data_IF_810827148457
#
_entry.id   IF_810827148457
#
_cell.length_a   1.000
_cell.length_b   1.000
_cell.length_c   1.000
_cell.angle_alpha   90.00
_cell.angle_beta   90.00
_cell.angle_gamma   90.00
#
_symmetry.space_group_name_H-M   'P 1'
#
loop_
_entity.id
_entity.type
_entity.pdbx_description
1 polymer ?
#
# COMPACT_ATOMS: atom_id res chain seq x y z
N UNK A 1 34.57 9.11 -13.08
CA UNK A 1 33.57 9.50 -14.33
C UNK A 1 31.50 9.12 -12.85
N UNK A 2 31.20 10.40 -12.72
CA UNK A 2 30.43 10.58 -12.17
C UNK A 2 29.42 10.01 -12.27
N UNK A 3 28.85 8.74 -12.50
CA UNK A 3 27.40 8.45 -12.37
C UNK A 3 26.27 9.08 -11.53
N UNK A 4 25.98 10.31 -12.47
CA UNK A 4 24.70 10.72 -12.32
C UNK A 4 23.58 9.52 -11.56
N UNK A 5 23.81 9.58 -10.33
CA UNK A 5 22.20 8.64 -10.17
C UNK A 5 20.84 9.70 -10.83
N UNK A 6 20.27 9.14 -11.52
CA UNK A 6 19.22 9.61 -11.79
C UNK A 6 18.23 9.50 -11.05
N UNK A 7 18.45 10.40 -9.81
CA UNK A 7 17.54 10.73 -8.85
C UNK A 7 16.09 10.67 -9.75
N UNK A 8 15.38 10.04 -9.32
CA UNK A 8 13.56 10.02 -10.13
C UNK A 8 12.80 11.14 -9.33
N UNK A 9 13.35 12.48 -9.57
CA UNK A 9 12.64 13.47 -9.64
C UNK A 9 11.43 13.27 -9.85
N UNK A 10 10.25 13.06 -8.98
CA UNK A 10 9.05 12.99 -9.02
C UNK A 10 8.60 14.57 -9.02
N UNK A 11 8.20 14.98 -10.33
CA UNK A 11 8.20 16.29 -10.29
C UNK A 11 6.90 16.69 -10.35
N UNK A 12 5.61 16.06 -10.47
CA UNK A 12 4.57 16.56 -10.06
C UNK A 12 3.76 14.93 -9.37
N UNK A 13 3.25 15.31 -8.05
CA UNK A 13 2.82 14.10 -7.81
C UNK A 13 1.32 14.67 -7.09
N UNK A 14 0.90 13.38 -7.10
CA UNK A 14 -0.71 13.42 -6.51
C UNK A 14 -1.02 12.82 -5.09
N UNK A 15 -1.25 13.30 -4.22
CA UNK A 15 -1.37 12.29 -2.59
C UNK A 15 -2.74 11.99 -1.86
N UNK A 16 -2.61 10.99 -1.95
CA UNK A 16 -3.85 11.21 -0.68
C UNK A 16 -4.15 10.20 0.73
N UNK A 17 -3.83 10.60 1.60
CA UNK A 17 -3.25 9.85 3.32
C UNK A 17 -2.01 10.37 3.77
N UNK A 18 -1.89 11.80 2.79
CA UNK A 18 -0.57 12.05 2.98
C UNK A 18 -0.48 13.24 3.20
N UNK A 19 0.18 14.13 4.24
CA UNK A 19 0.60 15.06 4.11
C UNK A 19 0.60 15.97 3.44
N UNK A 20 0.45 17.10 2.50
CA UNK A 20 0.73 17.39 1.48
C UNK A 20 1.98 18.45 1.88
N UNK A 21 2.27 18.94 2.85
CA UNK A 21 3.39 19.63 2.81
C UNK A 21 4.76 18.66 3.26
N UNK A 22 4.78 17.55 3.77
CA UNK A 22 5.89 16.90 3.71
C UNK A 22 6.09 16.34 2.51
N UNK A 23 4.58 16.25 1.27
CA UNK A 23 5.09 15.28 -0.33
C UNK A 23 6.06 16.58 -0.86
N UNK A 24 5.21 17.98 -0.21
CA UNK A 24 6.10 18.97 -1.06
C UNK A 24 7.58 19.37 -0.98
N UNK A 25 8.53 18.42 -0.09
CA UNK A 25 9.68 18.37 -0.07
C UNK A 25 10.14 17.59 -0.60
N UNK A 26 9.76 16.76 -1.72
CA UNK A 26 9.47 15.56 -2.97
C UNK A 26 9.72 16.11 -4.26
N UNK A 27 8.67 16.85 -4.07
CA UNK A 27 8.32 17.38 -5.41
C UNK A 27 7.16 18.06 -5.47
N UNK A 28 6.72 18.74 -6.72
CA UNK A 28 5.48 19.43 -6.83
C UNK A 28 4.03 18.85 -6.31
N UNK A 29 3.23 19.12 -5.20
CA UNK A 29 1.66 18.23 -5.31
C UNK A 29 0.76 18.83 -6.12
N UNK A 30 0.44 18.37 -6.89
CA UNK A 30 -0.94 18.64 -7.70
C UNK A 30 -1.97 18.33 -6.83
N UNK A 31 -3.70 19.26 -7.34
CA UNK A 31 -4.94 19.24 -6.92
C UNK A 31 -5.53 17.99 -7.71
N UNK A 32 -5.33 17.35 -8.62
CA UNK A 32 -5.45 16.51 -9.49
C UNK A 32 -5.08 15.31 -9.93
N UNK A 33 -4.85 14.03 -9.98
CA UNK A 33 -4.43 12.85 -10.74
C UNK A 33 -4.23 13.09 -12.12
N UNK A 34 -5.10 13.81 -13.24
CA UNK A 34 -4.44 14.06 -14.20
C UNK A 34 -3.24 15.37 -14.87
N UNK A 35 -2.89 16.15 -13.74
CA UNK A 35 -2.00 16.68 -13.63
C UNK A 35 -0.57 16.31 -12.93
N UNK A 36 -0.71 15.01 -12.73
CA UNK A 36 0.27 14.18 -11.95
C UNK A 36 1.09 13.24 -12.34
N UNK A 37 2.07 13.39 -12.53
CA UNK A 37 3.48 12.05 -12.89
C UNK A 37 3.20 11.04 -12.31
N UNK A 38 3.13 10.74 -10.97
CA UNK A 38 2.80 9.94 -9.91
C UNK A 38 1.76 10.08 -9.07
N UNK A 39 1.01 9.25 -8.83
CA UNK A 39 -0.05 9.46 -7.91
C UNK A 39 0.22 8.71 -6.35
N UNK A 40 0.76 9.06 -5.16
CA UNK A 40 0.26 7.96 -3.94
C UNK A 40 -0.97 7.88 -3.10
N UNK A 41 -1.25 6.83 -3.02
CA UNK A 41 -2.59 6.99 -2.17
C UNK A 41 -2.26 5.48 -0.75
N UNK A 42 -2.56 6.60 -0.18
CA UNK A 42 -2.03 5.47 1.60
C UNK A 42 -3.41 5.29 2.15
N UNK A 43 -3.83 3.89 2.19
CA UNK A 43 -4.83 3.28 2.64
C UNK A 43 -4.55 2.30 4.36
N UNK A 44 -5.60 2.45 4.85
CA UNK A 44 -5.68 1.21 5.95
C UNK A 44 -6.16 -0.04 5.42
N UNK A 45 -5.67 -1.05 6.11
CA UNK A 45 -6.15 -2.73 5.88
C UNK A 45 -7.52 -2.38 6.66
N UNK A 46 -8.92 -3.03 5.69
CA UNK A 46 -10.03 -2.74 5.88
C UNK A 46 -10.33 -3.25 7.55
N UNK A 47 -11.66 -2.84 7.98
CA UNK A 47 -12.01 -3.53 9.26
C UNK A 47 -13.87 -3.78 9.14
N UNK A 48 -14.15 -4.25 9.35
CA UNK A 48 -15.75 -3.81 9.65
C UNK A 48 -16.30 -3.19 11.09
N UNK A 49 -17.02 -2.25 10.38
CA UNK A 49 -17.54 -1.16 12.00
C UNK A 49 -18.37 -1.95 12.92
N UNK A 50 -18.27 -1.58 14.50
CA UNK A 50 -18.84 -2.80 15.29
C UNK A 50 -19.53 -1.18 16.23
N UNK A 51 -20.35 -1.50 16.75
CA UNK A 51 -21.58 -0.81 17.43
C UNK A 51 -20.53 -0.12 18.68
N UNK A 52 -19.79 -0.54 19.39
CA UNK A 52 -19.05 0.07 20.54
C UNK A 52 -17.66 0.37 20.28
N UNK A 53 -17.14 1.42 20.73
CA UNK A 53 -15.55 1.71 20.53
C UNK A 53 -14.59 0.74 21.39
N UNK A 54 -15.09 -0.25 22.41
CA UNK A 54 -14.41 -1.44 22.16
C UNK A 54 -14.11 -2.54 21.37
N UNK A 55 -14.98 -2.91 20.87
CA UNK A 55 -15.03 -3.72 19.47
C UNK A 55 -14.62 -3.23 18.71
N UNK A 56 -14.48 -2.12 18.10
CA UNK A 56 -13.87 -1.60 16.96
C UNK A 56 -12.74 -0.96 17.65
N UNK A 57 -12.10 -1.81 18.25
CA UNK A 57 -10.08 -1.41 18.87
C UNK A 57 -9.77 -3.07 18.28
N UNK A 58 -10.47 -3.69 18.24
CA UNK A 58 -10.39 -5.15 17.87
C UNK A 58 -10.36 -5.17 16.16
N UNK A 59 -9.71 -4.32 15.16
CA UNK A 59 -10.00 -4.84 14.16
C UNK A 59 -10.51 -5.88 13.44
N UNK A 60 -11.80 -6.11 13.04
CA UNK A 60 -12.17 -7.43 12.91
C UNK A 60 -12.97 -7.71 11.33
N UNK A 61 -13.57 -8.70 11.13
CA UNK A 61 -14.39 -9.01 9.52
C UNK A 61 -13.59 -9.20 8.37
N UNK A 62 -14.29 -8.69 7.49
CA UNK A 62 -13.68 -9.25 6.28
C UNK A 62 -11.95 -8.44 6.20
N UNK A 63 -11.20 -9.10 5.39
CA UNK A 63 -9.78 -8.66 4.78
C UNK A 63 -9.87 -7.46 3.73
N UNK A 64 -11.31 -7.94 2.89
CA UNK A 64 -11.24 -7.52 1.36
C UNK A 64 -11.54 -5.93 1.64
N UNK A 65 -11.33 -4.86 0.70
CA UNK A 65 -11.41 -2.93 0.27
C UNK A 65 -12.78 -3.41 0.09
N UNK A 66 -13.70 -2.06 0.69
CA UNK A 66 -14.85 -1.72 -0.37
C UNK A 66 -14.84 -1.74 -1.61
N UNK A 67 -15.62 -1.95 -1.90
CA UNK A 67 -15.76 -1.25 -3.95
C UNK A 67 -15.46 0.13 -3.83
N UNK A 68 -16.32 0.87 -3.28
CA UNK A 68 -15.89 2.29 -2.96
C UNK A 68 -14.86 2.62 -3.02
N UNK A 69 -13.84 1.90 -2.21
CA UNK A 69 -11.95 2.09 -1.78
C UNK A 69 -11.67 1.94 -3.42
N UNK A 70 -11.65 0.38 -3.81
CA UNK A 70 -10.92 -0.31 -5.08
C UNK A 70 -11.58 0.24 -6.60
N UNK A 71 -12.91 1.24 -6.79
CA UNK A 71 -13.17 2.10 -7.88
C UNK A 71 -12.26 3.23 -7.74
N UNK A 72 -12.26 3.68 -6.36
CA UNK A 72 -11.77 4.70 -6.80
C UNK A 72 -9.87 4.99 -6.68
N UNK A 73 -9.16 3.79 -6.43
CA UNK A 73 -7.56 3.48 -6.57
C UNK A 73 -7.75 3.16 -8.09
N UNK A 74 -8.66 2.26 -8.96
CA UNK A 74 -8.91 2.18 -9.80
C UNK A 74 -8.60 3.44 -10.84
N UNK A 75 -9.85 4.32 -11.01
CA UNK A 75 -9.93 5.10 -11.49
C UNK A 75 -8.75 6.32 -11.48
N UNK A 76 -8.23 6.41 -10.45
CA UNK A 76 -6.64 7.18 -10.22
C UNK A 76 -5.37 6.76 -10.94
N UNK A 77 -5.39 4.97 -10.93
CA UNK A 77 -4.69 4.39 -11.61
C UNK A 77 -4.65 4.23 -12.74
N UNK A 78 -5.84 4.30 -13.47
CA UNK A 78 -6.19 4.50 -14.82
C UNK A 78 -5.55 5.48 -15.58
N UNK A 79 -5.92 6.60 -14.70
CA UNK A 79 -5.09 8.03 -14.98
C UNK A 79 -3.41 8.50 -15.14
N UNK A 80 -3.24 8.06 -14.07
CA UNK A 80 -1.64 8.42 -13.68
C UNK A 80 -0.80 6.89 -12.87
N UNK A 81 0.50 6.19 -13.31
CA UNK A 81 0.83 5.50 -12.46
C UNK A 81 1.04 5.83 -11.17
N UNK A 82 0.40 4.83 -10.34
CA UNK A 82 0.14 4.83 -8.71
C UNK A 82 0.70 4.05 -7.86
N UNK A 83 1.20 4.26 -6.72
CA UNK A 83 2.27 3.26 -5.82
C UNK A 83 0.66 3.96 -4.66
N UNK A 84 -0.01 2.49 -4.52
CA UNK A 84 -0.71 2.09 -2.92
C UNK A 84 0.09 1.86 -2.27
N UNK A 85 0.45 2.58 -1.02
CA UNK A 85 0.74 2.44 0.63
C UNK A 85 -0.78 2.15 1.11
N UNK A 86 -0.19 0.98 1.94
CA UNK A 86 -1.09 0.10 2.84
C UNK A 86 -1.12 0.01 4.18
N UNK A 87 -1.55 0.85 4.98
CA UNK A 87 -1.11 0.45 6.87
C UNK A 87 -1.64 -0.78 7.34
N UNK A 88 -0.72 -1.96 7.21
CA UNK A 88 -1.67 -3.33 7.48
C UNK A 88 -1.22 -3.80 8.92
N UNK A 89 -2.42 -3.97 9.78
CA UNK A 89 -2.33 -4.06 11.30
C UNK A 89 -2.80 -5.16 11.39
N UNK A 90 -3.33 -5.53 9.81
CA UNK A 90 -4.18 -6.84 9.92
C UNK A 90 -3.59 -7.57 7.71
N UNK A 91 -3.53 -8.45 7.30
CA UNK A 91 -3.30 -9.08 6.17
C UNK A 91 -4.07 -9.04 5.00
N UNK A 92 -4.23 -7.54 4.52
CA UNK A 92 -5.45 -7.53 3.49
C UNK A 92 -5.41 -8.35 2.15
N UNK A 93 -6.35 -8.17 1.81
CA UNK A 93 -6.74 -8.81 0.18
C UNK A 93 -6.34 -7.55 -0.61
N UNK A 94 -5.32 -7.73 -1.27
CA UNK A 94 -4.60 -6.73 -1.94
C UNK A 94 -4.55 -7.32 -3.29
N UNK A 95 -4.98 -7.87 -3.85
CA UNK A 95 -5.16 -8.98 -5.52
C UNK A 95 -5.53 -7.94 -6.28
N UNK A 96 -6.59 -7.07 -5.73
CA UNK A 96 -7.64 -6.19 -6.57
C UNK A 96 -6.63 -4.89 -7.15
N UNK A 97 -6.30 -4.46 -5.75
CA UNK A 97 -4.86 -3.30 -5.67
C UNK A 97 -3.62 -3.40 -6.61
N UNK A 98 -3.55 -4.74 -6.56
CA UNK A 98 -1.93 -5.03 -7.10
C UNK A 98 -1.86 -5.56 -9.05
N UNK A 99 -3.54 -5.63 -8.91
CA UNK A 99 -3.53 -6.00 -10.70
C UNK A 99 -3.59 -4.16 -11.35
N UNK A 100 -4.07 -3.40 -10.57
CA UNK A 100 -4.34 -1.72 -11.36
C UNK A 100 -3.35 -0.67 -10.56
N UNK A 101 -2.68 -0.95 -9.27
CA UNK A 101 -1.22 -0.31 -9.44
C UNK A 101 -0.16 -0.85 -9.69
N UNK A 102 0.85 0.88 -10.33
CA UNK A 102 2.22 0.25 -10.37
C UNK A 102 3.35 0.00 -9.49
N UNK A 103 3.12 0.12 -8.08
CA UNK A 103 3.56 -0.73 -6.84
C UNK A 103 2.57 -0.31 -5.57
N UNK A 104 3.08 -1.55 -4.94
CA UNK A 104 2.46 -1.74 -3.62
C UNK A 104 3.31 -1.66 -2.39
N UNK A 105 3.43 -1.02 -1.56
CA UNK A 105 3.78 -1.21 -0.66
C UNK A 105 2.99 -1.42 0.99
N UNK A 106 3.29 -2.14 1.65
CA UNK A 106 2.55 -2.35 3.16
C UNK A 106 3.84 -2.09 4.47
N UNK A 107 3.15 -1.28 5.34
CA UNK A 107 3.80 -0.86 6.02
C UNK A 107 2.59 -0.72 7.60
N UNK A 108 3.54 -0.97 8.85
CA UNK A 108 3.03 -1.20 10.29
C UNK A 108 2.85 -0.13 11.12
N UNK A 109 3.08 1.50 9.86
CA UNK A 109 2.77 2.78 10.92
C UNK A 109 4.11 3.62 10.57
N UNK A 110 4.60 3.29 9.70
CA UNK A 110 5.67 3.76 8.74
C UNK A 110 5.35 5.56 8.56
N UNK A 111 6.12 6.45 9.17
CA UNK A 111 5.97 7.74 8.84
C UNK A 111 6.23 8.39 7.49
N UNK A 112 5.31 9.21 6.39
CA UNK A 112 4.77 9.41 5.04
C UNK A 112 6.48 9.91 4.60
N UNK A 113 7.37 10.37 5.41
CA UNK A 113 8.68 10.71 4.99
C UNK A 113 9.70 9.74 4.35
N UNK A 114 9.25 8.55 5.49
CA UNK A 114 10.33 7.44 5.25
C UNK A 114 9.62 6.76 4.59
N UNK A 115 8.10 6.54 4.29
CA UNK A 115 7.81 5.85 2.50
C UNK A 115 8.60 6.83 1.27
N UNK A 116 8.42 8.33 1.46
CA UNK A 116 8.62 9.26 0.30
C UNK A 116 10.30 9.10 0.00
N UNK A 117 11.20 8.82 0.91
CA UNK A 117 12.77 8.47 0.84
C UNK A 117 12.46 7.08 0.28
N UNK A 118 11.84 6.21 0.45
CA UNK A 118 11.90 5.08 -0.55
C UNK A 118 11.52 5.67 -1.90
N UNK A 119 10.24 6.02 -2.02
CA UNK A 119 9.59 6.24 -3.48
C UNK A 119 10.38 7.14 -4.31
N UNK A 120 11.50 7.70 -3.35
CA UNK A 120 12.33 8.82 -4.78
C UNK A 120 13.99 8.40 -4.13
N UNK A 121 13.93 7.23 -3.86
CA UNK A 121 15.35 6.63 -3.83
C UNK A 121 16.50 7.00 -3.10
N UNK A 122 16.12 7.81 -1.92
CA UNK A 122 16.52 8.72 -0.73
C UNK A 122 17.08 7.64 0.15
N UNK A 123 16.22 6.20 0.06
CA UNK A 123 16.51 5.21 0.92
C UNK A 123 16.24 4.11 0.27
N UNK A 124 16.81 2.89 0.27
CA UNK A 124 16.62 1.43 -0.53
C UNK A 124 15.73 0.80 0.37
N UNK A 125 14.67 -0.22 -0.41
CA UNK A 125 13.48 -0.72 0.03
C UNK A 125 13.96 -2.10 0.73
N UNK A 126 14.16 -2.24 1.51
CA UNK A 126 14.90 -3.30 2.43
C UNK A 126 13.90 -4.87 3.20
N UNK A 127 12.88 -3.90 3.44
CA UNK A 127 11.25 -4.59 3.92
C UNK A 127 10.86 -5.82 3.39
N UNK A 128 10.79 -6.68 4.49
CA UNK A 128 9.86 -8.16 3.81
C UNK A 128 9.03 -8.71 5.16
N UNK A 129 7.60 -9.09 4.24
CA UNK A 129 6.42 -9.52 4.67
C UNK A 129 7.01 -10.68 5.86
N UNK A 130 5.95 -10.15 7.17
CA UNK A 130 6.52 -10.88 8.18
C UNK A 130 5.51 -11.90 8.41
N UNK A 131 4.82 -12.43 7.29
CA UNK A 131 3.63 -13.57 7.10
C UNK A 131 3.42 -13.53 5.42
N UNK A 132 2.41 -14.47 5.14
CA UNK A 132 1.70 -14.63 3.81
C UNK A 132 0.70 -13.87 3.95
N UNK A 133 0.62 -13.13 2.51
CA UNK A 133 -0.70 -12.44 2.12
C UNK A 133 -1.39 -13.31 1.10
N UNK A 134 -2.74 -13.42 1.98
CA UNK A 134 -3.66 -14.20 1.06
C UNK A 134 -4.26 -13.36 0.00
N UNK A 135 -4.35 -14.36 -0.98
CA UNK A 135 -5.21 -14.12 -2.25
C UNK A 135 -6.40 -13.54 -2.37
N UNK A 136 -7.09 -14.05 -1.52
CA UNK A 136 -8.71 -14.09 -1.01
C UNK A 136 -9.20 -14.35 0.08
N UNK A 137 -10.23 -14.05 0.20
CA UNK A 137 -11.25 -14.38 1.60
C UNK A 137 -11.36 -15.96 1.28
N UNK A 138 -11.44 -16.47 0.54
CA UNK A 138 -11.48 -18.32 0.43
C UNK A 138 -9.92 -18.68 0.55
N UNK A 139 -9.25 -18.30 0.18
CA UNK A 139 -7.87 -18.74 0.81
C UNK A 139 -7.77 -18.40 2.05
N UNK A 140 -8.00 -17.61 2.84
CA UNK A 140 -8.10 -16.82 4.52
C UNK A 140 -8.74 -18.60 5.14
N UNK A 141 -10.28 -18.43 4.54
CA UNK A 141 -11.16 -19.78 5.40
C UNK A 141 -10.38 -20.91 5.10
N UNK A 142 -9.46 -21.68 4.48
CA UNK A 142 -8.58 -22.66 3.80
C UNK A 142 -7.71 -22.77 4.56
N UNK A 143 -7.08 -21.76 4.93
CA UNK A 143 -5.86 -21.78 5.88
C UNK A 143 -5.98 -21.74 6.92
N UNK A 144 -4.99 -22.92 8.17
CA UNK A 144 -5.22 -22.97 9.64
C UNK A 144 -4.95 -22.14 10.49
N UNK A 145 -5.36 -21.41 11.33
CA UNK A 145 -5.09 -20.13 11.92
C UNK A 145 -3.82 -21.02 13.04
N UNK A 146 -3.95 -22.00 13.52
CA UNK A 146 -2.68 -22.46 14.15
C UNK A 146 -1.22 -22.94 13.89
N UNK A 147 -1.29 -23.10 12.43
CA UNK A 147 -0.32 -23.22 11.60
C UNK A 147 0.64 -21.64 10.89
N UNK A 148 1.75 -21.36 11.20
CA UNK A 148 2.18 -20.14 10.47
C UNK A 148 2.72 -20.83 9.26
N UNK A 149 2.92 -20.07 8.33
CA UNK A 149 2.93 -19.93 6.84
C UNK A 149 2.14 -20.88 6.18
N UNK A 150 1.43 -21.56 6.31
CA UNK A 150 0.52 -22.26 5.36
C UNK A 150 -0.99 -22.02 4.39
N UNK A 151 -0.58 -20.82 4.16
CA UNK A 151 -1.72 -19.86 3.84
C UNK A 151 -1.82 -20.62 1.92
N UNK A 152 -3.51 -21.02 1.83
CA UNK A 152 -3.27 -21.89 0.76
C UNK A 152 -3.63 -20.92 -0.49
N UNK A 153 -3.32 -20.55 -1.14
CA UNK A 153 -2.86 -19.63 -2.23
C UNK A 153 -2.83 -18.48 -2.15
N UNK A 154 -1.43 -18.40 -1.19
CA UNK A 154 -0.96 -17.04 -1.16
C UNK A 154 -1.16 -16.26 -2.12
N UNK A 155 -0.84 -14.24 -2.58
CA UNK A 155 -0.43 -13.74 -2.77
C UNK A 155 0.86 -13.66 -3.19
N UNK A 156 1.46 -13.44 -1.99
CA UNK A 156 2.40 -13.17 -1.57
C UNK A 156 3.27 -14.03 -0.39
N UNK A 157 4.34 -14.54 -0.32
CA UNK A 157 4.42 -15.71 0.92
C UNK A 157 5.26 -14.46 1.68
N UNK A 158 5.12 -15.38 3.12
CA UNK A 158 6.49 -14.69 3.74
C UNK A 158 7.74 -14.72 3.18
N UNK A 159 8.57 -13.47 3.72
CA UNK A 159 9.65 -13.07 3.12
C UNK A 159 9.97 -12.44 1.96
N UNK A 160 8.72 -12.16 1.48
CA UNK A 160 8.41 -11.51 0.15
C UNK A 160 9.09 -10.19 0.00
N UNK A 161 9.62 -9.43 -0.90
CA UNK A 161 9.85 -7.82 -1.06
C UNK A 161 10.65 -7.68 -1.85
N UNK A 162 10.90 -6.74 -2.76
CA UNK A 162 11.81 -6.16 -3.73
C UNK A 162 13.00 -5.52 -3.14
N UNK A 163 13.95 -5.80 -3.58
CA UNK A 163 15.12 -4.55 -3.13
C UNK A 163 15.26 -3.87 -4.50
N UNK A 164 15.36 -2.44 -4.18
CA UNK A 164 15.09 -1.28 -5.27
C UNK A 164 17.32 -0.87 -4.91
#
# INVERSE_FOLDING_TARGET
SIRRQRQMCIRDSYVEGIDAEVAAAYGEVVATPDEADLAVIRLQAPFEQRDTTFENFFHAGSLEFPDEVLDHVHAIAGAVPTVVDVLADRPPILQPITDAAAAVTVNWGVSAAALLDVLSGVAGAQGRLPFDLPRSMAAVVASRPDVPFDTADPLFRFGHGLTL
#
